data_IF_107112061475
#
_entry.id   IF_107112061475
#
_cell.length_a   1.000
_cell.length_b   1.000
_cell.length_c   1.000
_cell.angle_alpha   90.00
_cell.angle_beta   90.00
_cell.angle_gamma   90.00
#
_symmetry.space_group_name_H-M   'P 1'
#
loop_
_entity.id
_entity.type
_entity.pdbx_description
1 polymer ?
#
# COMPACT_ATOMS: atom_id res chain seq x y z
N UNK A 1 -12.39 -6.72 -10.36
CA UNK A 1 -14.14 -6.46 -10.16
C UNK A 1 -14.39 -6.79 -8.64
N UNK A 2 -14.73 -7.84 -8.70
CA UNK A 2 -15.06 -8.63 -7.10
C UNK A 2 -15.15 -7.83 -6.07
N UNK A 3 -13.75 -7.28 -5.62
CA UNK A 3 -13.19 -6.68 -4.69
C UNK A 3 -13.48 -5.41 -4.82
N UNK A 4 -13.09 -4.61 -5.97
CA UNK A 4 -13.45 -2.81 -5.90
C UNK A 4 -14.72 -2.80 -6.15
N UNK A 5 -16.12 -3.55 -6.27
CA UNK A 5 -17.27 -3.64 -6.14
C UNK A 5 -17.91 -3.95 -4.21
N UNK A 6 -17.37 -5.15 -3.77
CA UNK A 6 -17.45 -5.15 -2.50
C UNK A 6 -16.81 -3.78 -1.55
N UNK A 7 -15.78 -3.17 -1.68
CA UNK A 7 -15.89 -2.84 -1.72
C UNK A 7 -16.69 -1.00 -1.25
N UNK A 8 -17.17 -1.07 -2.56
CA UNK A 8 -18.13 0.12 -2.86
C UNK A 8 -19.38 -0.51 -1.93
N UNK A 9 -20.09 -1.45 -1.57
CA UNK A 9 -20.66 -1.92 -1.07
C UNK A 9 -21.16 -1.95 0.35
N UNK A 10 -19.29 -2.22 1.16
CA UNK A 10 -19.61 -1.66 2.52
C UNK A 10 -18.26 -0.90 2.67
N UNK A 11 -18.83 0.42 2.30
CA UNK A 11 -18.63 1.53 2.48
C UNK A 11 -18.18 1.97 3.75
N UNK A 12 -19.21 1.67 5.10
CA UNK A 12 -18.64 1.68 6.47
C UNK A 12 -17.70 0.96 6.79
N UNK A 13 -17.59 -0.36 5.98
CA UNK A 13 -16.93 -1.00 6.71
C UNK A 13 -15.42 -0.86 6.18
N UNK A 14 -15.02 -0.22 4.90
CA UNK A 14 -13.98 0.61 4.91
C UNK A 14 -13.16 1.35 5.71
N UNK A 15 -14.07 2.22 6.38
CA UNK A 15 -13.67 3.65 7.37
C UNK A 15 -13.53 2.86 8.37
N UNK A 16 -13.68 1.34 8.72
CA UNK A 16 -13.18 0.77 10.08
C UNK A 16 -12.39 -0.72 9.68
N UNK A 17 -11.61 -0.65 8.59
CA UNK A 17 -11.42 -1.47 7.99
C UNK A 17 -10.07 -2.94 9.21
N UNK A 18 -9.66 -2.00 10.41
CA UNK A 18 -9.11 -2.66 11.09
C UNK A 18 -9.55 -3.65 11.58
N UNK A 19 -10.84 -3.48 11.44
CA UNK A 19 -11.08 -5.00 12.09
C UNK A 19 -10.63 -6.15 11.12
N UNK A 20 -10.02 -7.40 11.79
CA UNK A 20 -9.25 -8.20 10.79
C UNK A 20 -10.43 -9.06 10.46
N UNK A 21 -11.74 -9.84 10.62
CA UNK A 21 -12.64 -10.21 10.51
C UNK A 21 -12.91 -9.76 8.95
N UNK A 22 -12.84 -8.53 8.32
CA UNK A 22 -13.25 -7.81 7.27
C UNK A 22 -12.21 -7.80 6.15
N UNK A 23 -11.10 -8.44 6.29
CA UNK A 23 -10.59 -8.56 5.47
C UNK A 23 -10.43 -9.62 4.47
N UNK A 24 -10.19 -8.71 3.14
CA UNK A 24 -10.38 -10.07 2.22
C UNK A 24 -9.20 -11.10 2.03
N UNK A 25 -9.49 -12.42 1.62
CA UNK A 25 -8.28 -13.39 2.01
C UNK A 25 -7.74 -13.01 0.53
N UNK A 26 -6.33 -13.41 0.48
CA UNK A 26 -5.17 -13.38 -0.82
C UNK A 26 -5.52 -14.74 -1.28
N UNK A 27 -5.78 -14.62 -2.78
CA UNK A 27 -5.79 -16.14 -3.93
C UNK A 27 -4.81 -16.55 -4.09
N UNK A 28 -3.46 -15.77 -4.14
CA UNK A 28 -2.31 -16.46 -4.00
C UNK A 28 -1.64 -15.91 -3.01
N UNK A 29 -0.76 -17.63 -2.56
CA UNK A 29 0.39 -17.30 -1.18
C UNK A 29 1.69 -17.15 -2.11
N UNK A 30 2.70 -16.79 -1.03
CA UNK A 30 4.46 -16.51 -1.35
C UNK A 30 4.70 -17.36 -0.97
N UNK A 31 5.53 -18.34 -1.36
CA UNK A 31 6.20 -19.18 -0.62
C UNK A 31 7.29 -18.54 0.17
N UNK A 32 7.82 -19.05 0.65
CA UNK A 32 9.01 -17.93 1.47
C UNK A 32 9.48 -16.98 1.60
N UNK A 33 8.43 -16.16 1.81
CA UNK A 33 8.55 -14.72 1.71
C UNK A 33 10.19 -13.90 2.48
N UNK A 34 11.07 -14.84 3.38
CA UNK A 34 12.02 -14.65 4.07
C UNK A 34 13.12 -14.45 3.15
N UNK A 35 12.93 -14.69 2.15
CA UNK A 35 14.03 -14.63 0.94
C UNK A 35 14.15 -13.38 0.47
N UNK A 36 13.61 -12.53 0.78
CA UNK A 36 13.18 -11.10 0.73
C UNK A 36 13.56 -9.99 1.25
N UNK A 37 14.22 -8.95 1.10
CA UNK A 37 14.93 -8.24 2.25
C UNK A 37 13.89 -7.11 2.13
N UNK A 38 14.15 -6.77 0.73
CA UNK A 38 13.08 -5.80 0.21
C UNK A 38 11.81 -6.08 -0.12
N UNK A 39 10.56 -5.20 0.15
CA UNK A 39 9.34 -5.22 -0.53
C UNK A 39 8.62 -4.04 -0.98
N UNK A 40 8.54 -4.10 -2.16
CA UNK A 40 8.05 -2.83 -2.95
C UNK A 40 6.37 -2.85 -2.56
N UNK A 41 5.96 -2.16 -2.33
CA UNK A 41 4.21 -2.16 -1.90
C UNK A 41 3.68 -1.17 -2.55
N UNK A 42 2.93 -1.40 -3.93
CA UNK A 42 2.83 -0.73 -5.07
C UNK A 42 0.91 -0.89 -5.00
N UNK A 43 0.40 0.34 -5.09
CA UNK A 43 -1.01 -0.04 -5.04
C UNK A 43 -1.74 1.46 -5.18
N UNK A 44 -2.89 0.86 -5.58
CA UNK A 44 -3.91 2.33 -6.07
C UNK A 44 -4.22 2.97 -5.40
N UNK A 45 -4.63 4.31 -4.75
CA UNK A 45 -5.06 5.20 -3.83
C UNK A 45 -6.29 4.98 -3.93
N UNK A 46 -7.17 4.43 -3.08
CA UNK A 46 -8.70 4.16 -3.33
C UNK A 46 -9.22 5.14 -2.36
N UNK A 47 -9.92 6.25 -2.19
CA UNK A 47 -10.69 7.13 -1.30
C UNK A 47 -9.33 7.63 -0.31
N UNK A 48 -8.48 7.97 -0.70
CA UNK A 48 -7.61 8.64 -0.06
C UNK A 48 -6.82 7.22 0.89
N UNK A 49 -7.22 5.99 0.63
CA UNK A 49 -6.35 5.19 1.38
C UNK A 49 -5.61 4.04 0.45
N UNK A 50 -5.63 2.86 1.20
CA UNK A 50 -4.52 1.76 0.31
C UNK A 50 -6.29 0.99 0.24
N UNK A 51 -6.04 0.23 -0.97
CA UNK A 51 -7.09 -1.36 -0.88
C UNK A 51 -6.97 -2.01 0.80
N UNK A 52 -8.24 -2.57 1.04
CA UNK A 52 -8.03 -4.02 2.28
C UNK A 52 -7.26 -5.20 2.01
N UNK A 53 -6.95 -5.45 0.20
CA UNK A 53 -6.11 -6.26 0.23
C UNK A 53 -4.79 -6.40 0.33
N UNK A 54 -4.13 -5.29 0.62
CA UNK A 54 -2.95 -4.62 0.60
C UNK A 54 -2.81 -4.94 2.74
N UNK A 55 -3.82 -4.41 2.99
CA UNK A 55 -4.03 -4.73 4.46
C UNK A 55 -3.54 -5.90 4.71
N UNK A 56 -4.71 -7.38 3.78
CA UNK A 56 -4.50 -8.54 4.14
C UNK A 56 -2.63 -9.29 4.09
N UNK A 57 -2.15 -8.32 2.90
CA UNK A 57 -0.87 -8.82 2.74
C UNK A 57 -0.31 -8.77 3.75
N UNK A 58 -0.15 -7.13 4.20
CA UNK A 58 0.80 -6.91 5.99
C UNK A 58 0.59 -7.80 7.20
N UNK A 59 -0.98 -8.29 6.95
CA UNK A 59 -1.40 -8.95 8.12
C UNK A 59 -0.77 -10.75 8.07
N UNK A 60 -0.71 -10.93 6.76
CA UNK A 60 -0.75 -12.70 6.52
C UNK A 60 0.64 -12.90 6.62
N UNK A 61 1.65 -12.03 6.09
CA UNK A 61 3.38 -12.33 6.21
C UNK A 61 3.64 -11.25 7.25
N UNK A 62 4.96 -11.71 7.57
CA UNK A 62 5.89 -11.57 8.67
C UNK A 62 6.88 -10.42 8.20
N UNK A 63 6.43 -9.51 7.97
CA UNK A 63 7.29 -8.32 7.21
C UNK A 63 8.50 -7.80 8.09
N UNK A 64 9.02 -8.17 9.52
CA UNK A 64 9.27 -7.42 10.42
C UNK A 64 10.97 -7.49 9.90
N UNK A 65 12.07 -6.71 9.86
CA UNK A 65 13.36 -6.66 9.53
C UNK A 65 13.12 -6.02 8.01
N UNK A 66 12.32 -5.73 7.41
CA UNK A 66 12.32 -5.72 5.57
C UNK A 66 12.29 -4.69 5.59
N UNK A 67 12.90 -3.74 4.81
CA UNK A 67 12.63 -2.82 4.23
C UNK A 67 11.90 -2.51 3.12
N UNK A 68 10.60 -1.77 3.61
CA UNK A 68 9.46 -1.76 2.63
C UNK A 68 9.43 -0.31 2.00
N UNK A 69 8.80 -0.67 0.51
CA UNK A 69 8.75 1.17 -0.32
C UNK A 69 7.41 1.17 -0.45
N UNK A 70 6.96 2.11 0.07
CA UNK A 70 5.38 2.37 -0.27
C UNK A 70 5.62 3.15 -1.68
N UNK A 71 4.34 2.99 -2.35
CA UNK A 71 4.24 3.61 -3.97
C UNK A 71 2.80 3.66 -4.13
N UNK A 72 2.30 4.54 -4.46
CA UNK A 72 0.83 4.66 -4.51
C UNK A 72 0.76 5.45 -6.09
N UNK A 73 -0.25 5.07 -6.85
CA UNK A 73 -0.83 5.54 -7.95
C UNK A 73 -2.02 6.70 -7.69
N UNK A 74 -2.21 7.34 -7.73
CA UNK A 74 -3.39 8.39 -7.74
C UNK A 74 -3.72 9.01 -8.83
N UNK A 75 -5.16 9.50 -9.15
CA UNK A 75 -5.70 10.47 -10.08
C UNK A 75 -5.42 11.51 -9.56
N UNK A 76 -5.10 12.44 -11.08
CA UNK A 76 -4.87 13.60 -11.13
C UNK A 76 -6.16 14.59 -10.55
N UNK A 77 -5.78 16.02 -9.92
CA UNK A 77 -6.71 16.66 -9.72
C UNK A 77 -7.02 17.92 -10.42
N UNK A 78 -7.83 18.92 -10.44
CA UNK A 78 -8.26 19.75 -11.53
C UNK A 78 -7.19 20.66 -12.09
N UNK A 79 -5.90 20.50 -11.38
CA UNK A 79 -4.43 21.47 -11.92
C UNK A 79 -3.47 20.47 -12.20
N UNK A 80 -3.86 18.89 -12.16
CA UNK A 80 -3.00 17.64 -12.85
C UNK A 80 -2.04 17.36 -11.63
N UNK A 81 -2.11 17.72 -10.26
CA UNK A 81 -1.13 17.06 -9.91
C UNK A 81 -1.92 15.93 -8.77
N UNK A 82 -1.07 15.44 -8.10
CA UNK A 82 -1.43 14.15 -7.20
C UNK A 82 -2.74 14.03 -6.53
N UNK A 83 -3.76 13.66 -6.56
CA UNK A 83 -5.37 14.48 -5.89
C UNK A 83 -5.00 13.49 -4.73
N UNK A 84 -4.74 12.47 -4.11
CA UNK A 84 -4.33 11.55 -2.90
C UNK A 84 -2.77 11.30 -2.55
N UNK A 85 -2.49 11.98 -1.49
CA UNK A 85 -1.27 11.31 -1.17
C UNK A 85 -0.81 10.09 -0.39
N UNK A 86 0.39 9.34 -0.09
CA UNK A 86 0.14 8.27 0.30
C UNK A 86 0.26 8.28 1.96
N UNK A 87 -0.02 9.11 2.50
CA UNK A 87 0.47 9.73 4.42
C UNK A 87 -0.83 8.61 4.74
N UNK A 88 -2.04 8.81 4.50
CA UNK A 88 -2.83 8.11 5.42
C UNK A 88 -2.77 6.40 5.30
N UNK A 89 -2.21 5.95 3.94
CA UNK A 89 -1.58 4.31 4.03
C UNK A 89 -0.84 3.91 4.66
N UNK A 90 0.26 5.10 4.70
CA UNK A 90 1.86 4.82 5.32
C UNK A 90 1.81 4.53 6.99
N UNK A 91 1.03 5.56 7.66
CA UNK A 91 0.37 5.89 8.93
C UNK A 91 -0.43 4.18 9.33
N UNK A 92 -1.13 3.40 8.10
CA UNK A 92 -1.87 2.06 8.63
C UNK A 92 -0.71 1.28 8.63
N UNK A 93 0.49 1.26 7.40
CA UNK A 93 1.39 0.41 7.62
C UNK A 93 2.62 0.40 8.49
N UNK A 94 2.67 1.37 9.55
CA UNK A 94 3.62 1.68 10.15
C UNK A 94 3.12 1.16 11.42
N UNK A 95 1.53 1.29 11.61
CA UNK A 95 0.89 -0.08 12.61
C UNK A 95 0.92 -1.46 12.67
N UNK A 96 1.15 -1.83 11.18
CA UNK A 96 0.63 -3.06 11.13
C UNK A 96 1.87 -3.86 11.28
N UNK A 97 2.89 -2.93 10.94
CA UNK A 97 4.28 -3.78 10.46
C UNK A 97 5.15 -2.89 11.34
N UNK A 98 5.59 -2.43 12.55
CA UNK A 98 6.03 -1.77 13.11
C UNK A 98 7.70 -2.11 13.62
N UNK A 99 8.22 -2.92 13.39
CA UNK A 99 9.32 -3.19 13.13
C UNK A 99 10.15 -3.48 11.78
N UNK A 100 9.57 -2.96 10.80
CA UNK A 100 9.87 -2.88 9.34
C UNK A 100 10.46 -1.74 9.02
N UNK A 101 11.71 -1.91 8.21
CA UNK A 101 12.13 -0.50 7.73
C UNK A 101 12.07 0.39 6.69
N UNK A 102 10.71 1.67 6.85
CA UNK A 102 10.29 2.09 5.94
C UNK A 102 10.73 3.23 4.99
N UNK A 103 10.76 3.03 3.96
CA UNK A 103 11.55 4.41 2.91
C UNK A 103 10.41 5.27 2.73
N UNK A 104 10.66 6.65 2.46
CA UNK A 104 9.64 7.46 1.91
C UNK A 104 8.50 7.36 1.22
N UNK A 105 7.47 7.20 1.03
CA UNK A 105 6.85 7.07 1.08
C UNK A 105 6.37 8.06 -0.45
N UNK A 106 5.83 8.18 -1.92
CA UNK A 106 5.26 8.85 -2.82
C UNK A 106 4.24 8.12 -3.76
N UNK A 107 3.09 9.02 -3.88
CA UNK A 107 2.22 8.76 -4.77
C UNK A 107 2.49 9.56 -5.87
N UNK A 108 2.68 8.70 -7.36
CA UNK A 108 2.65 8.88 -8.46
C UNK A 108 1.32 8.99 -9.42
N UNK A 109 1.08 10.23 -10.14
CA UNK A 109 -0.09 10.37 -11.27
C UNK A 109 0.33 9.51 -12.67
N UNK A 110 1.65 9.40 -12.88
CA UNK A 110 1.81 8.24 -13.73
C UNK A 110 3.19 7.72 -13.71
N UNK A 111 3.97 7.44 -14.75
CA UNK A 111 5.66 6.62 -14.95
C UNK A 111 6.35 7.62 -14.62
N UNK A 112 6.07 9.26 -15.19
CA UNK A 112 7.59 9.49 -14.79
C UNK A 112 8.12 10.12 -13.36
N UNK A 113 9.38 10.20 -12.91
CA UNK A 113 10.20 10.70 -11.96
C UNK A 113 9.85 9.75 -10.97
N UNK A 114 9.89 8.03 -11.25
CA UNK A 114 9.52 7.39 -10.44
C UNK A 114 11.15 6.43 -9.96
N UNK A 115 11.83 6.66 -11.66
CA UNK A 115 13.68 6.53 -11.41
C UNK A 115 14.09 7.22 -10.53
N UNK A 116 13.92 9.13 -10.43
CA UNK A 116 14.87 9.48 -9.81
C UNK A 116 14.15 9.23 -8.83
N UNK A 117 12.78 9.16 -8.08
CA UNK A 117 12.47 9.32 -6.73
C UNK A 117 13.63 8.36 -6.32
N UNK A 118 13.61 6.70 -6.80
CA UNK A 118 14.09 5.56 -6.96
C UNK A 118 15.51 6.02 -5.81
N UNK A 119 16.32 6.85 -7.39
CA UNK A 119 17.48 7.32 -6.85
C UNK A 119 17.36 7.89 -5.15
N UNK A 120 16.19 9.09 -4.80
CA UNK A 120 16.34 10.03 -3.87
C UNK A 120 16.52 8.88 -2.56
N UNK A 121 15.75 7.99 -2.01
CA UNK A 121 15.83 7.08 -1.74
C UNK A 121 16.74 5.71 -1.46
N UNK A 122 17.52 5.95 -2.41
CA UNK A 122 18.70 5.18 -1.96
C UNK A 122 18.06 3.54 -2.70
N UNK A 123 17.17 3.80 -3.24
CA UNK A 123 16.92 1.81 -3.95
C UNK A 123 17.98 2.12 -5.68
N UNK A 124 17.70 2.50 -6.17
CA UNK A 124 19.11 2.09 -7.24
C UNK A 124 20.23 3.58 -7.55
#
# INVERSE_FOLDING_TARGET
>A
EAYAKALKENKHDYKNKHVLDTLPTLKNQIDDIDQYKTVYLIYPCWEKDEPLIIDSFCMDYDLSGKTIVPMCTSEKNWRGHVKYSSKKSVAHFNKMIPNANFKRAKAFTDVKGVKEWLETIDMI
#
